data_IF_465009301164
#
_entry.id   IF_465009301164
#
_cell.length_a   1.000
_cell.length_b   1.000
_cell.length_c   1.000
_cell.angle_alpha   90.00
_cell.angle_beta   90.00
_cell.angle_gamma   90.00
#
_symmetry.space_group_name_H-M   'P 1'
#
loop_
_entity.id
_entity.type
_entity.pdbx_description
1 polymer ?
#
# COMPACT_ATOMS: atom_id res chain seq x y z
N UNK A 1 40.58 -8.84 -83.32
CA UNK A 1 39.92 -8.33 -82.41
C UNK A 1 40.20 -9.16 -80.92
N UNK A 2 41.03 -8.58 -80.00
CA UNK A 2 41.43 -7.28 -79.14
C UNK A 2 39.61 -7.67 -78.27
N UNK A 3 39.75 -7.89 -77.09
CA UNK A 3 40.07 -6.72 -75.71
C UNK A 3 40.38 -7.81 -74.35
N UNK A 4 41.21 -7.92 -73.64
CA UNK A 4 41.17 -7.31 -72.43
C UNK A 4 40.39 -7.89 -71.18
N UNK A 5 41.56 -8.24 -69.86
CA UNK A 5 40.65 -8.85 -68.70
C UNK A 5 39.81 -7.85 -68.22
N UNK A 6 39.12 -7.71 -66.97
CA UNK A 6 38.92 -6.96 -65.74
C UNK A 6 38.45 -7.68 -64.84
N UNK A 7 39.44 -7.71 -63.21
CA UNK A 7 39.11 -8.19 -62.24
C UNK A 7 38.22 -7.09 -61.21
N UNK A 8 37.06 -7.78 -60.96
CA UNK A 8 36.38 -6.79 -59.81
C UNK A 8 36.97 -7.65 -58.31
N UNK A 9 37.29 -6.85 -57.93
CA UNK A 9 36.87 -6.93 -56.02
C UNK A 9 36.22 -6.00 -55.77
N UNK A 10 35.10 -5.93 -54.80
CA UNK A 10 34.19 -5.25 -54.03
C UNK A 10 34.14 -6.42 -52.41
N UNK A 11 34.70 -5.88 -51.79
CA UNK A 11 34.39 -4.67 -50.06
C UNK A 11 33.22 -6.05 -49.31
N UNK A 12 34.36 -6.80 -48.32
CA UNK A 12 33.53 -6.74 -47.05
C UNK A 12 32.91 -5.56 -46.24
N UNK A 13 31.13 -5.63 -46.64
CA UNK A 13 30.60 -4.53 -46.05
C UNK A 13 30.66 -5.19 -44.39
N UNK A 14 31.28 -4.77 -43.48
CA UNK A 14 31.66 -5.11 -41.90
C UNK A 14 30.23 -3.86 -41.52
N UNK A 15 29.24 -4.45 -41.67
CA UNK A 15 28.06 -3.82 -40.32
C UNK A 15 28.50 -4.17 -38.96
N UNK A 16 28.68 -3.25 -38.22
CA UNK A 16 28.43 -2.86 -37.22
C UNK A 16 27.06 -2.16 -36.74
N UNK A 17 26.42 -2.52 -36.41
CA UNK A 17 25.08 -2.41 -35.74
C UNK A 17 25.32 -2.01 -34.48
N UNK A 18 25.57 -0.51 -34.53
CA UNK A 18 25.37 0.09 -33.08
C UNK A 18 24.38 -0.02 -32.75
N UNK A 19 24.80 -0.64 -31.23
CA UNK A 19 23.73 -0.94 -30.54
C UNK A 19 23.35 -0.01 -29.93
N UNK A 20 22.45 0.87 -30.21
CA UNK A 20 21.76 1.70 -29.15
C UNK A 20 21.33 1.31 -27.69
N UNK A 21 21.73 1.91 -27.26
CA UNK A 21 21.70 1.65 -25.48
C UNK A 21 20.79 2.19 -25.39
N UNK A 22 19.00 2.09 -25.65
CA UNK A 22 18.44 2.80 -24.79
C UNK A 22 18.33 3.12 -23.70
N UNK A 23 18.53 4.32 -23.47
CA UNK A 23 18.25 4.51 -22.00
C UNK A 23 17.68 3.62 -20.85
N UNK A 24 18.19 3.23 -20.38
CA UNK A 24 17.24 2.54 -18.80
C UNK A 24 16.81 3.28 -18.27
N UNK A 25 15.24 3.49 -18.49
CA UNK A 25 14.48 4.58 -17.72
C UNK A 25 15.31 4.55 -16.33
N UNK A 26 15.82 5.26 -15.75
CA UNK A 26 16.27 5.50 -14.41
C UNK A 26 14.55 5.93 -13.75
N UNK A 27 13.97 4.63 -13.55
CA UNK A 27 12.80 5.32 -12.58
C UNK A 27 13.14 5.89 -11.02
N UNK A 28 12.96 6.97 -10.96
CA UNK A 28 13.34 7.47 -9.68
C UNK A 28 12.61 6.82 -8.56
N UNK A 29 13.36 6.18 -7.72
CA UNK A 29 13.01 5.43 -6.37
C UNK A 29 12.59 6.55 -5.87
N UNK A 30 11.56 6.52 -4.84
CA UNK A 30 10.73 7.51 -3.78
C UNK A 30 11.98 7.57 -2.85
N UNK A 31 12.58 8.39 -2.38
CA UNK A 31 13.42 8.36 -0.99
C UNK A 31 12.76 7.92 0.19
N UNK A 32 13.48 6.49 0.78
CA UNK A 32 12.71 5.80 2.49
C UNK A 32 12.09 6.84 3.06
N UNK A 33 13.40 8.32 3.10
CA UNK A 33 12.40 9.16 4.34
C UNK A 33 10.81 9.87 3.77
N UNK A 34 10.79 9.90 2.80
CA UNK A 34 9.07 9.96 2.26
C UNK A 34 8.33 9.04 1.98
N UNK A 35 8.92 8.03 1.97
CA UNK A 35 8.20 6.65 2.11
C UNK A 35 7.40 6.43 3.88
N UNK A 36 8.52 7.00 4.74
CA UNK A 36 8.04 6.56 5.86
C UNK A 36 7.59 7.92 6.38
N UNK A 37 7.35 9.28 5.91
CA UNK A 37 6.42 10.38 6.02
C UNK A 37 5.49 9.71 5.34
N UNK A 38 5.03 9.10 4.35
CA UNK A 38 3.99 8.68 4.01
C UNK A 38 2.96 7.88 4.89
N UNK A 39 4.28 6.86 5.46
CA UNK A 39 3.32 5.70 6.30
C UNK A 39 2.83 6.59 7.31
N UNK A 40 3.84 7.07 8.40
CA UNK A 40 3.42 7.95 9.40
C UNK A 40 2.43 8.59 9.04
N UNK A 41 1.74 9.32 8.12
CA UNK A 41 1.05 10.00 7.74
C UNK A 41 -0.62 9.33 7.81
N UNK A 42 -0.19 7.79 6.81
CA UNK A 42 -1.65 6.76 7.28
C UNK A 42 -1.66 6.11 8.29
N UNK A 43 -0.62 6.06 9.49
CA UNK A 43 -0.59 5.49 10.81
C UNK A 43 -1.83 6.44 11.34
N UNK A 44 -1.42 7.86 11.23
CA UNK A 44 -2.23 8.78 11.98
C UNK A 44 -4.12 8.59 11.61
N UNK A 45 -4.24 8.26 10.13
CA UNK A 45 -5.04 8.71 9.14
C UNK A 45 -6.42 7.34 9.85
N UNK A 46 -5.04 5.97 10.02
CA UNK A 46 -6.02 4.74 10.05
C UNK A 46 -6.32 4.46 11.67
N UNK A 47 -5.88 5.56 12.48
CA UNK A 47 -5.89 5.59 13.76
C UNK A 47 -7.42 6.44 14.17
N UNK A 48 -7.48 7.15 13.44
CA UNK A 48 -8.89 8.55 12.79
C UNK A 48 -9.91 7.54 12.54
N UNK A 49 -9.56 6.68 11.62
CA UNK A 49 -10.94 6.13 11.56
C UNK A 49 -11.23 4.68 12.29
N UNK A 50 -10.04 4.37 12.90
CA UNK A 50 -10.49 3.35 14.31
C UNK A 50 -11.74 3.84 15.07
N UNK A 51 -11.25 5.55 15.86
CA UNK A 51 -11.54 5.88 16.52
C UNK A 51 -13.03 6.46 16.29
N UNK A 52 -12.97 7.12 14.45
CA UNK A 52 -14.78 6.89 14.55
C UNK A 52 -15.57 5.62 14.60
N UNK A 53 -15.05 4.51 14.46
CA UNK A 53 -15.37 3.43 13.95
C UNK A 53 -16.12 2.88 15.70
N UNK A 54 -15.07 3.18 16.50
CA UNK A 54 -15.60 3.08 18.00
C UNK A 54 -16.48 4.06 18.33
N UNK A 55 -16.55 5.38 17.82
CA UNK A 55 -17.36 6.35 18.67
C UNK A 55 -18.71 6.09 18.30
N UNK A 56 -19.04 5.32 16.51
CA UNK A 56 -20.32 5.14 16.10
C UNK A 56 -21.03 4.01 16.80
N UNK A 57 -19.86 3.15 17.39
CA UNK A 57 -20.58 1.72 18.14
C UNK A 57 -20.48 2.19 19.67
N UNK A 58 -20.34 3.21 20.07
CA UNK A 58 -21.02 3.62 21.76
C UNK A 58 -21.99 4.31 21.49
N UNK A 59 -22.16 4.92 20.07
CA UNK A 59 -23.67 5.72 20.03
C UNK A 59 -24.64 4.84 19.67
N UNK A 60 -24.23 3.40 18.67
CA UNK A 60 -25.56 2.81 19.11
C UNK A 60 -25.69 1.86 20.11
N UNK A 61 -24.33 1.37 20.93
CA UNK A 61 -25.29 0.99 21.94
C UNK A 61 -25.52 1.50 22.89
N UNK A 62 -25.39 3.04 23.18
CA UNK A 62 -26.35 3.73 23.99
C UNK A 62 -27.74 3.79 23.91
N UNK A 63 -27.66 3.80 22.00
CA UNK A 63 -29.33 3.67 21.73
C UNK A 63 -29.96 2.59 22.05
N UNK A 64 -28.89 1.32 22.32
CA UNK A 64 -29.56 0.03 22.71
C UNK A 64 -29.41 -0.60 23.69
N UNK A 65 -29.47 0.71 25.27
CA UNK A 65 -29.62 0.64 26.51
C UNK A 65 -28.58 -0.50 26.92
N UNK A 66 -27.17 -0.16 26.20
CA UNK A 66 -26.25 -1.39 26.52
C UNK A 66 -25.27 -0.26 27.57
N UNK A 67 -25.10 0.26 28.07
CA UNK A 67 -24.20 0.73 28.79
C UNK A 67 -22.54 0.39 29.31
N UNK A 68 -22.58 -1.04 29.86
CA UNK A 68 -21.76 -1.87 30.09
C UNK A 68 -20.84 -2.32 28.46
N UNK A 69 -21.31 -1.93 27.46
CA UNK A 69 -20.52 -2.45 26.30
C UNK A 69 -20.10 -1.26 25.41
N UNK A 70 -21.09 0.11 25.71
CA UNK A 70 -20.79 1.37 25.26
C UNK A 70 -19.04 1.49 26.21
N UNK A 71 -19.31 1.57 27.31
CA UNK A 71 -17.73 1.91 28.29
C UNK A 71 -17.08 1.06 27.95
N UNK A 72 -16.81 -0.16 27.72
CA UNK A 72 -15.84 -1.31 26.59
C UNK A 72 -15.18 -0.69 25.87
N UNK A 73 -15.72 0.26 24.51
CA UNK A 73 -15.40 0.58 23.39
C UNK A 73 -15.24 2.10 23.97
N UNK A 74 -15.23 2.38 25.22
CA UNK A 74 -14.65 4.11 25.71
C UNK A 74 -13.62 4.13 25.77
N UNK A 75 -13.23 2.82 26.71
CA UNK A 75 -11.54 2.41 26.65
C UNK A 75 -10.59 2.76 25.85
N UNK A 76 -11.26 1.65 24.92
CA UNK A 76 -10.56 1.30 23.12
C UNK A 76 -10.34 2.65 22.75
N UNK A 77 -11.31 3.41 22.87
CA UNK A 77 -11.41 5.04 22.13
C UNK A 77 -10.13 5.90 22.79
N UNK A 78 -10.26 5.70 24.28
CA UNK A 78 -9.37 6.87 24.66
C UNK A 78 -7.86 6.29 24.75
N UNK A 79 -7.78 4.95 24.27
CA UNK A 79 -6.07 4.06 24.08
C UNK A 79 -5.95 4.93 23.17
N UNK A 80 -6.97 4.70 21.67
CA UNK A 80 -6.48 5.41 20.26
C UNK A 80 -5.96 6.35 20.32
N UNK A 81 -6.27 7.44 21.47
CA UNK A 81 -6.57 9.00 21.55
C UNK A 81 -5.17 9.04 21.77
N UNK A 82 -4.39 8.19 22.71
CA UNK A 82 -3.12 8.49 23.60
C UNK A 82 -2.16 7.71 22.29
N UNK A 83 -2.50 6.73 21.61
CA UNK A 83 -1.50 6.24 20.88
C UNK A 83 -1.76 7.23 19.16
N UNK A 84 -2.85 8.20 19.23
CA UNK A 84 -2.88 9.69 18.12
C UNK A 84 -1.86 10.36 18.11
N UNK A 85 -1.89 10.73 19.71
CA UNK A 85 -1.34 11.69 20.20
C UNK A 85 0.70 11.27 20.12
N UNK A 86 0.71 10.19 20.60
CA UNK A 86 2.35 9.53 19.71
C UNK A 86 2.89 9.69 18.82
N UNK A 87 1.93 9.39 17.93
CA UNK A 87 2.39 9.49 16.36
C UNK A 87 2.21 11.31 15.78
N UNK A 88 1.49 11.42 16.25
CA UNK A 88 1.15 13.03 16.28
C UNK A 88 2.44 13.77 16.34
N UNK A 89 3.38 13.67 18.11
CA UNK A 89 4.45 13.80 17.91
C UNK A 89 5.64 13.06 17.60
N UNK A 90 5.85 12.22 16.58
CA UNK A 90 6.77 11.51 16.11
C UNK A 90 7.54 11.81 15.61
N UNK A 91 8.56 11.77 15.13
CA UNK A 91 9.26 12.41 13.82
C UNK A 91 9.53 11.24 12.83
N UNK A 92 9.54 11.55 12.06
CA UNK A 92 10.10 11.26 10.62
C UNK A 92 10.93 9.83 10.97
N UNK A 93 11.98 10.30 11.25
CA UNK A 93 13.26 9.30 11.48
C UNK A 93 12.90 7.78 12.48
N UNK A 94 12.09 8.35 13.45
CA UNK A 94 11.68 7.19 14.54
C UNK A 94 10.75 6.63 13.94
N UNK A 95 9.50 6.34 13.31
CA UNK A 95 8.91 5.56 12.30
C UNK A 95 9.93 4.79 11.90
N UNK A 96 9.48 3.57 12.61
CA UNK A 96 9.90 2.06 11.79
C UNK A 96 9.26 1.34 10.16
N UNK A 97 9.58 1.50 9.44
CA UNK A 97 8.63 1.43 8.57
C UNK A 97 8.50 -0.45 8.62
N UNK A 98 7.22 -1.03 7.54
CA UNK A 98 6.91 -2.47 7.80
C UNK A 98 7.77 -3.36 6.76
N UNK A 99 8.76 -3.58 7.20
CA UNK A 99 9.77 -3.93 6.25
C UNK A 99 9.99 -5.73 5.74
N UNK A 100 9.52 -6.38 7.22
CA UNK A 100 9.94 -7.90 7.58
C UNK A 100 8.90 -8.47 7.06
N UNK A 101 9.03 -9.59 6.65
CA UNK A 101 7.90 -11.09 6.09
C UNK A 101 8.37 -11.71 7.45
N UNK A 102 7.75 -11.21 8.56
CA UNK A 102 7.62 -11.84 9.57
C UNK A 102 6.23 -11.92 9.86
N UNK A 103 5.07 -12.61 8.99
CA UNK A 103 4.03 -13.04 8.56
C UNK A 103 4.46 -14.22 9.93
N UNK A 104 3.47 -14.44 10.72
CA UNK A 104 3.70 -15.29 11.41
C UNK A 104 3.23 -16.56 10.28
N UNK A 105 3.92 -17.51 9.97
CA UNK A 105 3.22 -18.85 9.28
C UNK A 105 1.63 -19.70 9.07
N UNK A 106 1.13 -18.88 10.14
CA UNK A 106 -0.32 -18.71 10.27
C UNK A 106 -1.11 -17.80 9.93
N UNK A 107 -2.30 -17.92 8.68
CA UNK A 107 -2.77 -16.77 8.05
C UNK A 107 -4.52 -16.67 9.52
N UNK A 108 -4.41 -17.62 10.25
CA UNK A 108 -5.18 -17.67 11.73
C UNK A 108 -4.44 -16.45 12.73
N UNK A 109 -3.27 -16.47 12.74
CA UNK A 109 -2.39 -16.25 13.88
C UNK A 109 -3.09 -14.79 14.29
N UNK A 110 -3.09 -14.31 15.48
CA UNK A 110 -3.88 -13.27 15.92
C UNK A 110 -3.01 -11.91 15.95
N UNK A 111 -1.75 -12.08 15.47
CA UNK A 111 -0.50 -11.00 14.92
C UNK A 111 -0.26 -10.46 13.61
N UNK A 112 -0.81 -8.97 14.39
CA UNK A 112 -1.16 -8.16 12.97
C UNK A 112 0.31 -8.18 12.34
N UNK A 113 0.72 -8.62 11.60
CA UNK A 113 1.86 -8.60 10.75
C UNK A 113 2.10 -7.43 10.16
N UNK A 114 3.38 -6.19 10.10
CA UNK A 114 3.55 -5.09 9.87
C UNK A 114 4.42 -5.39 8.49
N UNK A 115 4.00 -5.80 7.36
CA UNK A 115 4.57 -5.70 5.87
C UNK A 115 4.88 -4.88 5.02
N UNK A 116 5.54 -5.13 3.88
CA UNK A 116 5.46 -4.86 2.36
C UNK A 116 4.90 -5.94 1.57
N UNK A 117 4.20 -5.16 0.82
CA UNK A 117 3.51 -6.27 -0.04
C UNK A 117 3.76 -5.74 -1.52
N UNK A 118 3.83 -6.36 -2.74
CA UNK A 118 3.75 -5.87 -3.85
C UNK A 118 3.00 -6.95 -4.56
N UNK A 119 1.86 -6.57 -4.55
CA UNK A 119 0.67 -7.80 -5.97
C UNK A 119 -0.03 -6.84 -6.71
N UNK A 120 -1.28 -7.27 -7.74
CA UNK A 120 -1.66 -7.03 -8.45
C UNK A 120 -3.31 -6.24 -7.49
N UNK A 121 -3.63 -5.53 -7.58
CA UNK A 121 -4.68 -4.95 -7.07
C UNK A 121 -6.14 -3.74 -7.06
N UNK A 122 -6.90 -3.98 -7.15
CA UNK A 122 -7.85 -2.35 -7.78
C UNK A 122 -8.74 -2.10 -6.62
N UNK A 123 -9.97 -0.87 -6.73
CA UNK A 123 -10.72 -0.94 -6.20
C UNK A 123 -11.58 -0.56 -6.82
N UNK A 124 -12.98 -1.32 -6.03
CA UNK A 124 -14.36 -0.94 -7.33
C UNK A 124 -15.08 -0.17 -7.47
N UNK A 125 -14.87 0.93 -6.45
CA UNK A 125 -15.61 2.36 -6.39
C UNK A 125 -14.47 3.40 -6.57
N UNK A 126 -14.56 4.65 -6.50
CA UNK A 126 -14.02 5.61 -6.40
C UNK A 126 -13.06 5.48 -4.95
N UNK A 127 -11.61 5.53 -5.01
CA UNK A 127 -11.25 5.63 -4.11
C UNK A 127 -10.78 7.21 -2.92
N UNK A 128 -10.48 6.59 -1.90
CA UNK A 128 -10.91 7.36 -0.70
C UNK A 128 -10.11 6.98 0.49
N UNK A 129 -9.66 7.52 1.57
CA UNK A 129 -9.59 6.95 3.05
C UNK A 129 -10.66 5.95 3.19
N UNK A 130 -10.42 4.66 3.82
CA UNK A 130 -11.22 3.44 4.10
C UNK A 130 -11.75 2.73 2.77
N UNK A 131 -11.24 3.33 1.47
CA UNK A 131 -12.03 2.18 0.51
C UNK A 131 -11.28 0.82 0.76
N UNK A 132 -11.98 -0.33 0.35
CA UNK A 132 -11.11 -1.08 0.09
C UNK A 132 -10.65 -1.84 -0.92
N UNK A 133 -9.01 -1.77 -1.27
CA UNK A 133 -8.13 -2.04 -1.86
C UNK A 133 -8.41 -3.85 -1.79
N UNK A 134 -8.55 -4.10 -3.05
CA UNK A 134 -8.67 -5.78 -3.30
C UNK A 134 -7.27 -5.89 -4.09
N UNK A 135 -6.90 -7.14 -3.54
CA UNK A 135 -5.75 -7.75 -3.68
C UNK A 135 -6.20 -9.05 -4.91
N UNK A 136 -5.24 -9.58 -5.73
CA UNK A 136 -5.57 -10.87 -6.27
C UNK A 136 -5.25 -11.96 -5.73
N UNK A 137 -6.25 -13.11 -5.14
CA UNK A 137 -6.46 -14.12 -4.60
C UNK A 137 -6.79 -13.63 -3.80
N UNK A 138 -7.25 -12.81 -2.68
CA UNK A 138 -8.35 -11.94 -2.01
C UNK A 138 -9.41 -12.54 -1.14
N UNK A 139 -9.85 -13.34 -0.40
CA UNK A 139 -11.23 -13.87 -0.34
C UNK A 139 -12.09 -13.01 0.19
N UNK A 140 -13.62 -13.74 -0.47
CA UNK A 140 -14.59 -12.47 0.19
C UNK A 140 -14.16 -12.44 1.79
N UNK A 141 -14.34 -13.42 2.48
CA UNK A 141 -14.11 -13.28 4.24
C UNK A 141 -12.77 -12.81 4.47
N UNK A 142 -11.89 -12.18 3.72
CA UNK A 142 -11.02 -11.45 4.14
C UNK A 142 -9.63 -12.29 3.75
N UNK A 143 -8.40 -11.74 4.84
CA UNK A 143 -7.91 -10.50 5.61
C UNK A 143 -8.45 -8.76 4.58
N UNK A 144 -9.30 -7.88 4.76
CA UNK A 144 -9.77 -6.97 3.67
C UNK A 144 -8.56 -5.78 3.95
N UNK A 145 -7.53 -4.98 3.19
CA UNK A 145 -6.89 -3.71 3.41
C UNK A 145 -7.75 -2.82 2.89
N UNK A 146 -7.81 -1.75 3.63
CA UNK A 146 -8.15 -0.78 3.60
C UNK A 146 -7.61 0.81 3.74
N UNK A 147 -7.36 1.54 2.44
CA UNK A 147 -6.54 3.08 2.07
C UNK A 147 -6.56 3.63 3.01
N UNK A 148 -5.32 3.88 3.92
CA UNK A 148 -4.96 5.28 4.88
C UNK A 148 -4.23 6.29 4.48
N UNK A 149 -3.57 5.95 3.10
CA UNK A 149 -2.38 6.73 2.43
C UNK A 149 -2.80 5.84 1.00
N UNK A 150 -2.09 7.31 0.30
CA UNK A 150 -1.31 7.08 -1.01
C UNK A 150 -0.70 7.88 -1.72
N UNK A 151 0.58 7.44 -2.47
CA UNK A 151 1.41 8.17 -2.76
C UNK A 151 1.68 9.80 -3.74
N UNK A 152 1.55 10.73 -3.19
CA UNK A 152 1.47 12.02 -3.46
C UNK A 152 -0.09 12.30 -2.72
N UNK A 153 -0.41 11.62 -1.87
CA UNK A 153 -1.83 11.75 -1.80
C UNK A 153 -3.40 11.96 -2.69
N UNK A 154 -3.21 11.51 -3.88
CA UNK A 154 -3.65 11.39 -5.08
C UNK A 154 -4.91 9.90 -5.39
N UNK A 155 -5.69 9.94 -4.90
CA UNK A 155 -6.69 8.85 -4.70
C UNK A 155 -7.27 8.46 -6.40
N UNK A 156 -7.25 9.58 -7.28
CA UNK A 156 -7.71 9.63 -8.49
C UNK A 156 -6.96 8.70 -9.67
N UNK A 157 -5.29 8.23 -9.06
CA UNK A 157 -4.70 7.02 -9.76
C UNK A 157 -5.08 5.70 -9.89
N UNK A 158 -5.92 5.88 -8.57
CA UNK A 158 -6.50 4.19 -8.92
C UNK A 158 -8.05 4.62 -9.41
N UNK A 159 -8.31 3.90 -10.50
CA UNK A 159 -9.64 4.17 -11.34
C UNK A 159 -10.09 2.67 -11.29
N UNK A 160 -11.48 2.84 -10.88
CA UNK A 160 -12.64 1.78 -10.30
C UNK A 160 -12.18 0.77 -11.00
N UNK A 161 -12.65 -0.43 -10.80
CA UNK A 161 -12.24 -1.83 -11.23
C UNK A 161 -10.70 -1.89 -12.30
N UNK A 162 -10.16 -0.79 -12.06
CA UNK A 162 -8.91 -1.17 -13.01
C UNK A 162 -7.78 -1.73 -12.38
N UNK A 163 -7.04 -3.07 -12.50
CA UNK A 163 -5.98 -3.81 -11.74
C UNK A 163 -4.14 -3.01 -12.02
N UNK A 164 -4.01 -2.92 -11.42
CA UNK A 164 -2.10 -2.25 -10.93
C UNK A 164 -1.47 -3.48 -10.39
N UNK A 165 -0.61 -3.36 -10.66
CA UNK A 165 0.70 -3.97 -9.56
C UNK A 165 1.05 -3.02 -9.02
N UNK A 166 0.77 -2.77 -7.65
CA UNK A 166 0.67 -2.08 -6.39
C UNK A 166 1.56 -2.74 -5.38
N UNK A 167 2.64 -1.58 -4.80
CA UNK A 167 3.30 -1.46 -3.30
C UNK A 167 2.88 -0.89 -2.76
N UNK A 168 2.53 -1.55 -1.41
CA UNK A 168 1.97 -1.24 0.01
C UNK A 168 2.51 -1.58 1.07
N UNK A 169 2.30 -0.85 2.16
CA UNK A 169 2.52 -1.19 3.79
C UNK A 169 1.37 -1.13 4.56
N UNK A 170 1.19 -2.48 5.00
CA UNK A 170 0.30 -2.59 6.26
C UNK A 170 0.87 -1.63 7.47
N UNK A 171 0.29 -0.74 7.57
CA UNK A 171 0.44 0.63 9.26
C UNK A 171 0.07 0.27 9.79
N UNK A 172 -1.41 -0.04 10.02
CA UNK A 172 -2.07 -0.23 11.27
C UNK A 172 -2.94 -1.33 10.83
N UNK A 173 -3.31 -1.96 12.51
CA UNK A 173 -4.58 -3.08 12.78
C UNK A 173 -5.76 -2.69 12.34
N UNK A 174 -6.54 -4.00 12.09
CA UNK A 174 -8.25 -3.49 11.90
C UNK A 174 -8.20 -4.79 12.44
N UNK A 175 -9.66 -4.98 12.99
CA UNK A 175 -10.13 -6.40 13.48
C UNK A 175 -11.61 -6.27 13.03
N UNK A 176 -11.93 -7.25 12.53
CA UNK A 176 -13.45 -7.91 11.94
C UNK A 176 -13.52 -8.96 12.97
N UNK A 177 -14.44 -9.31 13.97
CA UNK A 177 -14.85 -10.70 14.57
C UNK A 177 -13.63 -11.19 14.67
N UNK A 178 -12.59 -11.35 15.05
CA UNK A 178 -11.14 -11.98 15.02
C UNK A 178 -10.94 -12.04 13.71
N UNK A 179 -11.21 -11.86 12.63
CA UNK A 179 -10.29 -11.58 11.34
C UNK A 179 -9.36 -10.42 11.05
N UNK A 180 -8.07 -10.81 11.35
CA UNK A 180 -7.02 -10.19 10.78
C UNK A 180 -6.89 -9.20 10.01
N UNK A 181 -7.34 -7.42 9.87
CA UNK A 181 -7.24 -6.89 8.50
C UNK A 181 -6.47 -5.73 8.89
N UNK A 182 -5.80 -5.04 7.99
CA UNK A 182 -4.80 -4.06 7.62
C UNK A 182 -5.58 -2.28 7.04
N UNK A 183 -4.90 -1.72 7.81
CA UNK A 183 -5.46 -0.40 7.05
C UNK A 183 -3.50 -0.53 6.34
N UNK A 184 -3.45 0.77 4.87
CA UNK A 184 -2.21 -0.01 4.20
C UNK A 184 -2.37 1.72 3.90
N UNK A 185 -0.99 1.57 3.39
CA UNK A 185 -0.10 2.99 2.82
C UNK A 185 0.46 2.54 1.38
N UNK A 186 -0.26 2.86 0.52
CA UNK A 186 0.47 2.82 -1.05
C UNK A 186 1.42 3.68 -1.90
N UNK A 187 2.91 2.80 -1.85
CA UNK A 187 3.77 3.41 -1.99
C UNK A 187 4.37 3.87 -3.65
N UNK A 188 3.44 2.69 -4.55
CA UNK A 188 4.27 2.67 -5.83
C UNK A 188 2.62 2.09 -6.26
N UNK A 189 2.40 2.78 -7.66
CA UNK A 189 1.12 2.07 -8.77
C UNK A 189 1.97 2.18 -10.37
N UNK A 190 2.35 0.54 -10.73
CA UNK A 190 2.03 0.36 -11.74
C UNK A 190 0.88 0.18 -12.88
N UNK A 191 1.24 0.85 -13.99
CA UNK A 191 0.05 0.08 -14.66
C UNK A 191 0.14 -1.27 -15.51
#
# INVERSE_FOLDING_TARGET
MTKKYTLFLALSAIFFGALAQQPSSKQTEVPQSEIKKLCLEATKTAIQLEMANYQRWIDVRKQQNAPAEAAEFQKTLDSLKIELDTYQKMSVDKYILPESKQAPQDFFSQDFAREKITTIAWVESNAQNNTVLHVEGMSKSGPWYHLAGIIGNDYTKLKPNTKYRITFYTVYKRNYWNMPSAYVCITSIQK
#
